data_IF_455919037669
#
_entry.id   IF_455919037669
#
_cell.length_a   1.000
_cell.length_b   1.000
_cell.length_c   1.000
_cell.angle_alpha   90.00
_cell.angle_beta   90.00
_cell.angle_gamma   90.00
#
_symmetry.space_group_name_H-M   'P 1'
#
loop_
_entity.id
_entity.type
_entity.pdbx_description
1 polymer ?
#
# COMPACT_ATOMS: atom_id res chain seq x y z
N UNK A 1 13.88 15.16 33.95
CA UNK A 1 13.07 16.02 34.54
C UNK A 1 11.61 16.06 33.50
N UNK A 2 10.30 16.34 34.53
CA UNK A 2 9.02 16.85 33.67
C UNK A 2 9.46 17.99 33.29
N UNK A 3 9.16 18.50 32.31
CA UNK A 3 9.22 20.06 31.97
C UNK A 3 8.03 20.35 32.99
N UNK A 4 8.17 21.62 33.27
CA UNK A 4 7.34 22.37 34.26
C UNK A 4 6.22 22.73 33.55
N UNK A 5 4.88 22.63 34.03
CA UNK A 5 3.44 23.55 33.81
C UNK A 5 3.68 24.17 32.66
N UNK A 6 4.36 25.18 32.86
CA UNK A 6 4.45 26.49 31.98
C UNK A 6 5.57 26.32 30.88
N UNK A 7 6.31 25.11 30.99
CA UNK A 7 6.99 25.38 29.67
C UNK A 7 6.44 24.64 28.40
N UNK A 8 5.90 23.58 29.09
CA UNK A 8 4.42 22.90 28.16
C UNK A 8 3.59 23.62 27.94
N UNK A 9 3.08 24.35 28.75
CA UNK A 9 1.76 25.56 27.75
C UNK A 9 2.39 26.34 26.79
N UNK A 10 3.48 27.20 27.08
CA UNK A 10 4.48 27.73 25.66
C UNK A 10 4.41 27.06 24.74
N UNK A 11 4.59 25.58 25.05
CA UNK A 11 5.05 24.84 23.55
C UNK A 11 3.84 24.07 22.88
N UNK A 12 2.71 24.07 23.44
CA UNK A 12 1.84 24.04 23.17
C UNK A 12 1.15 25.09 21.97
N UNK A 13 1.03 26.03 22.76
CA UNK A 13 0.68 27.46 22.29
C UNK A 13 1.75 27.72 21.28
N UNK A 14 2.79 27.57 21.11
CA UNK A 14 3.46 27.61 19.78
C UNK A 14 3.46 26.97 18.71
N UNK A 15 2.62 25.45 19.63
CA UNK A 15 2.22 24.54 18.11
C UNK A 15 1.12 24.77 17.39
N UNK A 16 0.11 25.36 18.62
CA UNK A 16 -1.17 26.03 17.93
C UNK A 16 -0.98 27.45 16.76
N UNK A 17 -0.54 27.55 17.12
CA UNK A 17 0.02 28.95 16.75
C UNK A 17 1.09 28.64 15.23
N UNK A 18 1.83 27.78 14.81
CA UNK A 18 2.14 27.21 13.77
C UNK A 18 1.03 26.61 12.91
N UNK A 19 0.07 25.64 13.68
CA UNK A 19 -0.90 25.15 12.80
C UNK A 19 -1.85 26.04 12.45
N UNK A 20 -1.74 27.45 13.02
CA UNK A 20 -3.06 28.91 12.57
C UNK A 20 -1.97 28.86 11.19
N UNK A 21 -0.80 29.33 11.27
CA UNK A 21 -0.09 30.30 10.13
C UNK A 21 0.09 29.81 9.17
N UNK A 22 0.11 28.09 9.01
CA UNK A 22 0.12 27.37 8.15
C UNK A 22 -0.99 27.17 7.49
N UNK A 23 -2.74 27.16 8.15
CA UNK A 23 -3.41 27.22 7.56
C UNK A 23 -3.99 27.54 6.43
N UNK A 24 -4.34 26.97 4.96
CA UNK A 24 -4.56 27.42 4.08
C UNK A 24 -3.68 27.65 3.12
N UNK A 25 -2.22 27.25 3.46
CA UNK A 25 -1.22 27.24 2.61
C UNK A 25 -0.78 26.03 1.61
N UNK A 26 -0.56 26.27 0.44
CA UNK A 26 0.03 24.90 -0.17
C UNK A 26 1.59 24.73 -0.41
N UNK A 27 1.71 23.77 0.24
CA UNK A 27 2.91 22.50 -0.05
C UNK A 27 2.91 21.21 -1.18
N UNK A 28 4.08 21.83 -1.35
CA UNK A 28 4.59 20.52 -2.17
C UNK A 28 5.01 19.44 -1.31
N UNK A 29 4.69 18.47 -1.50
CA UNK A 29 4.99 17.03 -0.84
C UNK A 29 5.60 15.91 -1.51
N UNK A 30 7.05 15.89 -1.02
CA UNK A 30 7.55 15.28 -1.75
C UNK A 30 7.53 14.02 -1.78
N UNK A 31 7.08 13.05 -0.55
CA UNK A 31 6.68 11.91 -0.80
C UNK A 31 5.85 11.03 -1.79
N UNK A 32 4.50 12.34 -2.14
CA UNK A 32 3.46 11.87 -3.67
C UNK A 32 3.68 12.95 -4.19
N UNK A 33 4.67 13.78 -4.77
CA UNK A 33 5.28 14.17 -6.16
C UNK A 33 3.76 15.26 -6.31
N UNK A 34 2.96 15.41 -5.12
CA UNK A 34 1.75 16.64 -5.23
C UNK A 34 1.74 17.71 -4.30
N UNK A 35 0.93 18.97 -4.50
CA UNK A 35 0.84 20.24 -3.81
C UNK A 35 -0.12 19.76 -3.28
N UNK A 36 -0.22 19.92 -2.05
CA UNK A 36 -1.10 19.45 -0.83
C UNK A 36 -1.38 21.08 -0.46
N UNK A 37 -2.99 21.11 -0.12
CA UNK A 37 -3.24 22.30 1.20
C UNK A 37 -3.34 22.00 2.08
N UNK A 38 -2.83 22.78 3.17
CA UNK A 38 -3.05 22.28 4.53
C UNK A 38 -4.15 23.19 4.87
N UNK A 39 -5.15 22.35 5.77
CA UNK A 39 -6.57 22.78 5.70
C UNK A 39 -6.68 22.18 7.85
N UNK A 40 -5.65 22.26 8.35
CA UNK A 40 -6.18 21.37 9.89
C UNK A 40 -6.80 22.08 10.40
N UNK A 41 -6.90 23.29 10.59
CA UNK A 41 -7.31 24.30 11.60
C UNK A 41 -8.57 24.72 11.31
N UNK A 42 -8.68 24.75 9.70
CA UNK A 42 -10.09 25.06 8.88
C UNK A 42 -10.85 23.84 9.29
N UNK A 43 -10.32 22.27 8.93
CA UNK A 43 -11.20 21.19 9.04
C UNK A 43 -11.80 21.13 10.74
N UNK A 44 -10.91 21.26 11.63
CA UNK A 44 -11.37 21.52 13.22
C UNK A 44 -12.10 22.38 12.90
N UNK A 45 -12.08 23.42 12.95
CA UNK A 45 -13.00 24.45 13.12
C UNK A 45 -14.71 24.06 12.87
N UNK A 46 -14.28 23.65 11.27
CA UNK A 46 -15.84 22.99 10.77
C UNK A 46 -16.22 21.95 11.49
N UNK A 47 -15.50 20.70 11.73
CA UNK A 47 -15.88 19.51 12.57
C UNK A 47 -16.53 20.43 14.07
N UNK A 48 -15.75 21.10 14.52
CA UNK A 48 -16.26 21.74 16.08
C UNK A 48 -17.44 22.16 16.10
N UNK A 49 -17.92 23.02 14.90
CA UNK A 49 -19.02 24.11 14.30
C UNK A 49 -20.30 22.99 14.12
N UNK A 50 -20.17 21.53 14.11
CA UNK A 50 -21.37 20.48 12.86
C UNK A 50 -21.42 21.03 11.83
N UNK A 51 -20.30 21.57 11.28
CA UNK A 51 -20.18 21.82 9.67
C UNK A 51 -19.99 20.72 8.65
N UNK A 52 -19.41 19.52 9.13
CA UNK A 52 -18.54 18.28 8.61
C UNK A 52 -18.98 17.35 9.85
N UNK A 53 -19.57 15.88 9.27
CA UNK A 53 -19.59 15.09 10.23
C UNK A 53 -17.67 14.23 10.13
N UNK A 54 -17.57 13.18 11.53
CA UNK A 54 -16.66 12.47 11.56
C UNK A 54 -16.02 12.04 10.32
N UNK A 55 -17.13 11.14 9.22
CA UNK A 55 -16.70 10.13 8.64
C UNK A 55 -16.33 11.03 7.22
N UNK A 56 -16.80 12.73 7.09
CA UNK A 56 -15.69 13.18 6.14
C UNK A 56 -14.45 13.39 6.52
N UNK A 57 -13.46 13.37 7.57
CA UNK A 57 -12.42 13.91 8.28
C UNK A 57 -11.68 12.26 8.04
N UNK A 58 -10.42 12.39 7.09
CA UNK A 58 -9.81 11.29 7.83
C UNK A 58 -9.37 10.80 8.83
N UNK A 59 -9.11 9.64 9.35
CA UNK A 59 -8.47 9.15 10.27
C UNK A 59 -6.86 9.90 10.36
N UNK A 60 -6.28 9.75 9.23
CA UNK A 60 -4.63 10.49 9.39
C UNK A 60 -4.96 12.01 10.18
N UNK A 61 -5.61 12.81 9.75
CA UNK A 61 -5.40 13.86 10.78
C UNK A 61 -5.69 14.00 11.91
N UNK A 62 -6.68 13.14 12.96
CA UNK A 62 -6.51 13.31 13.94
C UNK A 62 -4.94 12.02 14.88
N UNK A 63 -4.29 11.34 13.61
CA UNK A 63 -2.93 10.27 13.86
C UNK A 63 -2.28 11.71 14.31
N UNK A 64 -2.18 12.36 12.74
CA UNK A 64 -1.30 13.60 13.24
C UNK A 64 -1.33 14.61 14.08
N UNK A 65 -2.11 15.31 14.41
CA UNK A 65 -2.66 16.12 15.55
C UNK A 65 -2.10 15.32 16.79
N UNK A 66 -2.67 14.03 17.06
CA UNK A 66 -1.94 13.27 18.44
C UNK A 66 -0.22 13.21 18.35
N UNK A 67 -0.02 13.17 16.96
CA UNK A 67 1.75 12.70 17.32
C UNK A 67 2.52 14.28 17.52
N UNK A 68 2.29 15.24 16.95
CA UNK A 68 2.04 16.72 16.95
C UNK A 68 1.92 17.33 18.17
N UNK A 69 1.08 16.88 18.97
CA UNK A 69 0.78 17.50 20.77
C UNK A 69 1.07 16.36 21.49
N UNK A 70 1.49 15.09 20.56
CA UNK A 70 2.64 14.08 21.84
C UNK A 70 3.69 14.14 22.22
N UNK A 71 4.52 14.80 21.03
CA UNK A 71 5.81 15.37 21.06
C UNK A 71 6.30 16.26 21.81
N UNK A 72 5.43 17.33 22.08
CA UNK A 72 5.44 18.34 23.36
C UNK A 72 5.75 17.60 24.74
N UNK A 73 5.40 16.39 25.09
CA UNK A 73 5.43 15.56 26.42
C UNK A 73 6.68 14.74 26.50
N UNK A 74 6.71 14.04 25.13
CA UNK A 74 7.99 12.98 25.07
C UNK A 74 9.02 13.58 24.52
N UNK A 75 10.40 14.43 25.16
CA UNK A 75 11.38 15.07 24.89
C UNK A 75 12.34 14.27 23.81
N UNK A 76 12.60 12.76 23.86
CA UNK A 76 13.30 12.20 23.23
C UNK A 76 13.19 11.59 21.67
N UNK A 77 12.21 11.82 20.78
CA UNK A 77 12.22 11.49 19.72
C UNK A 77 13.14 12.85 18.83
N UNK A 78 14.06 12.02 18.58
CA UNK A 78 15.53 12.80 17.39
C UNK A 78 14.76 12.99 16.19
N UNK A 79 14.03 14.22 15.78
CA UNK A 79 13.43 13.83 14.25
C UNK A 79 14.72 13.55 13.42
N UNK A 80 14.34 12.89 11.97
CA UNK A 80 14.82 12.41 11.14
C UNK A 80 15.72 14.11 10.90
N UNK A 81 17.29 14.06 10.35
CA UNK A 81 17.62 15.09 9.58
C UNK A 81 17.25 14.98 8.00
N UNK A 82 17.73 15.84 7.41
CA UNK A 82 17.24 16.59 5.97
C UNK A 82 17.84 15.16 5.10
N UNK A 83 19.04 14.60 5.47
CA UNK A 83 20.10 13.40 4.81
C UNK A 83 19.73 11.93 4.97
N UNK A 84 18.54 12.00 6.36
CA UNK A 84 18.06 10.81 6.64
C UNK A 84 16.56 10.54 6.04
N UNK A 85 16.33 11.25 5.64
CA UNK A 85 15.09 11.63 5.20
C UNK A 85 14.96 11.37 3.67
N UNK A 86 15.48 12.28 3.01
CA UNK A 86 16.68 11.72 1.44
C UNK A 86 17.15 10.38 1.19
N UNK A 87 17.69 9.93 2.44
CA UNK A 87 18.42 8.58 1.92
C UNK A 87 16.68 7.77 2.01
N UNK A 88 15.44 7.35 2.87
CA UNK A 88 14.58 7.39 3.22
C UNK A 88 13.46 7.15 1.61
N UNK A 89 13.84 8.28 1.00
CA UNK A 89 12.77 8.85 0.03
C UNK A 89 13.59 7.89 -1.16
N UNK A 90 14.79 8.08 -1.68
CA UNK A 90 15.79 6.70 -2.10
C UNK A 90 15.48 5.62 -2.08
N UNK A 91 15.39 4.51 -1.00
CA UNK A 91 15.32 3.56 -0.47
C UNK A 91 13.62 3.32 -0.89
N UNK A 92 13.01 4.14 -0.37
CA UNK A 92 11.42 3.95 -0.48
C UNK A 92 10.38 5.41 -1.38
N UNK A 93 10.82 5.04 -2.59
CA UNK A 93 10.58 6.50 -3.37
C UNK A 93 8.52 6.24 -3.30
N UNK A 94 7.97 7.16 -4.15
CA UNK A 94 6.79 7.18 -3.87
C UNK A 94 6.51 6.35 -5.41
N UNK A 95 5.02 5.98 -5.00
CA UNK A 95 4.32 5.71 -5.93
C UNK A 95 4.05 6.00 -7.47
N UNK A 96 4.26 7.31 -7.75
CA UNK A 96 4.34 8.18 -8.72
C UNK A 96 5.67 8.42 -9.41
N UNK A 97 6.34 7.63 -8.61
CA UNK A 97 8.16 7.80 -9.15
C UNK A 97 8.02 6.92 -10.34
N UNK A 98 8.80 7.47 -11.75
CA UNK A 98 8.65 6.77 -13.17
C UNK A 98 9.34 5.32 -12.99
N UNK A 99 10.49 5.44 -11.83
CA UNK A 99 11.11 3.96 -12.62
C UNK A 99 10.34 3.18 -11.68
N UNK A 100 9.31 3.52 -10.27
CA UNK A 100 8.31 2.82 -9.67
C UNK A 100 7.15 2.15 -10.39
N UNK A 101 7.06 3.30 -11.36
CA UNK A 101 5.25 2.76 -12.38
C UNK A 101 5.73 2.14 -13.40
N UNK A 102 7.32 2.13 -14.29
CA UNK A 102 7.90 1.66 -14.90
C UNK A 102 8.12 -0.04 -14.50
N UNK A 103 8.40 -0.24 -13.47
CA UNK A 103 8.52 -1.61 -12.71
C UNK A 103 7.30 -2.22 -12.57
N UNK A 104 5.96 -1.61 -12.29
CA UNK A 104 4.69 -1.65 -11.74
C UNK A 104 3.75 -2.38 -13.67
N UNK A 105 3.87 -1.20 -14.01
CA UNK A 105 3.80 -1.63 -15.31
C UNK A 105 4.20 -2.69 -16.61
N UNK A 106 5.55 -3.57 -15.94
CA UNK A 106 6.20 -4.12 -17.01
C UNK A 106 5.55 -5.61 -15.90
N UNK A 107 5.12 -5.34 -14.99
CA UNK A 107 4.78 -6.55 -13.84
C UNK A 107 3.10 -6.52 -13.90
N UNK A 108 2.62 -5.67 -14.44
CA UNK A 108 1.19 -5.50 -14.43
C UNK A 108 1.02 -6.90 -15.90
N UNK A 109 1.98 -6.07 -16.95
CA UNK A 109 2.12 -6.42 -18.47
C UNK A 109 2.09 -7.96 -18.61
N UNK A 110 2.98 -8.72 -17.63
CA UNK A 110 3.31 -9.94 -17.44
C UNK A 110 2.36 -10.96 -16.57
N UNK A 111 1.80 -10.31 -15.35
CA UNK A 111 0.44 -10.91 -15.04
C UNK A 111 -0.66 -10.74 -16.19
N UNK A 112 -0.98 -10.38 -16.86
CA UNK A 112 -1.67 -10.09 -18.16
C UNK A 112 -1.56 -11.47 -18.64
N UNK A 113 -0.79 -11.16 -18.91
CA UNK A 113 -0.36 -12.90 -19.91
C UNK A 113 -0.74 -13.80 -19.12
N UNK A 114 -0.18 -13.81 -17.89
CA UNK A 114 -0.44 -14.95 -17.18
C UNK A 114 -1.86 -15.46 -17.28
N UNK A 115 -2.19 -14.52 -16.48
CA UNK A 115 -3.82 -14.38 -16.67
C UNK A 115 -4.96 -14.70 -17.86
N UNK A 116 -4.30 -14.19 -19.05
CA UNK A 116 -4.71 -14.93 -20.16
C UNK A 116 -4.59 -16.51 -20.51
N UNK A 117 -3.32 -17.41 -19.93
CA UNK A 117 -3.41 -18.32 -20.34
C UNK A 117 -4.26 -18.88 -18.93
N UNK A 118 -4.11 -18.44 -17.63
CA UNK A 118 -5.74 -19.03 -17.28
C UNK A 118 -6.88 -19.23 -17.20
N UNK A 119 -7.02 -18.42 -17.87
CA UNK A 119 -8.50 -17.91 -18.19
C UNK A 119 -8.70 -18.86 -19.58
N UNK A 120 -7.76 -19.16 -20.39
CA UNK A 120 -8.23 -20.79 -21.43
C UNK A 120 -7.87 -21.87 -21.25
N UNK A 121 -7.05 -21.64 -20.09
CA UNK A 121 -7.15 -23.46 -19.31
C UNK A 121 -8.48 -23.72 -18.53
N UNK A 122 -9.03 -22.75 -18.57
CA UNK A 122 -10.35 -22.87 -17.29
C UNK A 122 -11.62 -23.41 -18.00
N UNK A 123 -11.63 -24.86 -17.47
CA UNK A 123 -13.24 -25.45 -18.31
C UNK A 123 -14.28 -25.34 -17.25
N UNK A 124 -14.65 -24.05 -16.83
CA UNK A 124 -15.37 -24.03 -16.52
C UNK A 124 -16.64 -23.02 -17.10
N UNK A 125 -17.83 -23.47 -17.73
CA UNK A 125 -18.87 -22.66 -18.71
C UNK A 125 -19.28 -21.59 -17.97
N UNK A 126 -19.48 -21.66 -16.98
CA UNK A 126 -20.27 -20.80 -15.94
C UNK A 126 -19.67 -19.52 -15.21
N UNK A 127 -18.34 -19.44 -15.95
CA UNK A 127 -17.35 -18.29 -16.00
C UNK A 127 -17.94 -17.08 -16.33
N UNK A 128 -17.61 -15.89 -15.91
CA UNK A 128 -18.63 -14.96 -16.22
C UNK A 128 -16.61 -13.84 -16.99
N UNK A 129 -15.78 -14.47 -16.97
CA UNK A 129 -14.67 -13.93 -17.69
C UNK A 129 -13.89 -14.99 -18.45
N UNK A 130 -15.02 -15.40 -19.83
CA UNK A 130 -13.91 -16.51 -21.00
C UNK A 130 -14.09 -15.53 -21.74
N UNK A 131 -12.92 -15.85 -23.04
CA UNK A 131 -13.01 -15.19 -24.42
C UNK A 131 -14.03 -16.14 -25.24
N UNK A 132 -14.69 -14.61 -25.99
CA UNK A 132 -15.72 -15.63 -27.04
C UNK A 132 -14.59 -16.28 -27.98
N UNK A 133 -15.49 -17.18 -28.77
CA UNK A 133 -14.66 -18.10 -29.53
C UNK A 133 -14.60 -17.45 -30.49
N UNK A 134 -12.86 -17.59 -31.54
CA UNK A 134 -12.07 -16.81 -32.54
C UNK A 134 -11.38 -15.83 -31.90
N UNK A 135 -11.60 -15.60 -30.40
CA UNK A 135 -10.74 -14.32 -30.14
C UNK A 135 -9.21 -14.23 -30.45
N UNK A 136 -8.81 -13.46 -31.13
CA UNK A 136 -7.11 -13.08 -31.17
C UNK A 136 -6.73 -12.93 -29.77
N UNK A 137 -5.12 -12.76 -29.73
CA UNK A 137 -3.91 -12.59 -28.62
C UNK A 137 -4.84 -10.74 -28.40
N UNK A 138 -4.46 -10.46 -29.09
CA UNK A 138 -5.09 -8.72 -29.26
C UNK A 138 -6.41 -8.38 -28.48
N UNK A 139 -7.41 -9.31 -28.76
CA UNK A 139 -9.11 -9.45 -28.09
C UNK A 139 -9.12 -9.93 -26.98
N UNK A 140 -8.13 -10.90 -26.37
CA UNK A 140 -8.05 -11.44 -25.21
C UNK A 140 -7.05 -10.57 -24.05
N UNK A 141 -5.89 -9.74 -24.28
CA UNK A 141 -5.53 -9.12 -23.45
C UNK A 141 -6.32 -7.90 -23.87
N UNK A 142 -7.08 -7.36 -24.98
CA UNK A 142 -7.91 -5.93 -24.55
C UNK A 142 -9.19 -6.40 -23.46
N UNK A 143 -9.83 -7.26 -23.36
CA UNK A 143 -10.83 -8.03 -22.68
C UNK A 143 -10.05 -8.16 -21.42
N UNK A 144 -9.18 -8.96 -20.76
CA UNK A 144 -8.09 -8.60 -19.63
C UNK A 144 -8.02 -7.18 -18.85
N UNK A 145 -7.66 -6.26 -19.82
CA UNK A 145 -7.34 -4.97 -19.91
C UNK A 145 -8.66 -4.15 -19.27
N UNK A 146 -9.58 -4.79 -19.33
CA UNK A 146 -11.04 -3.92 -19.37
C UNK A 146 -11.04 -4.65 -18.18
N UNK A 147 -10.99 -5.52 -18.11
CA UNK A 147 -11.70 -6.42 -16.43
C UNK A 147 -10.72 -6.28 -15.28
N UNK A 148 -9.31 -5.80 -15.97
CA UNK A 148 -9.07 -5.40 -14.79
C UNK A 148 -9.25 -4.24 -13.86
N UNK A 149 -10.05 -3.76 -14.46
CA UNK A 149 -10.91 -2.67 -13.61
C UNK A 149 -11.97 -2.83 -12.52
N UNK A 150 -12.23 -3.90 -12.55
CA UNK A 150 -13.13 -4.75 -12.37
C UNK A 150 -12.69 -5.54 -10.83
N UNK A 151 -12.89 -5.02 -9.22
CA UNK A 151 -12.83 -5.72 -8.16
C UNK A 151 -13.15 -7.27 -8.11
N UNK A 152 -14.44 -7.93 -9.11
CA UNK A 152 -14.71 -8.63 -9.02
C UNK A 152 -13.66 -9.94 -9.74
N UNK A 153 -13.12 -9.32 -10.99
CA UNK A 153 -12.44 -10.06 -11.47
C UNK A 153 -10.86 -10.28 -10.87
N UNK A 154 -10.35 -9.75 -10.32
CA UNK A 154 -9.44 -9.51 -9.33
C UNK A 154 -9.47 -10.33 -8.28
N UNK A 155 -10.82 -10.85 -7.48
CA UNK A 155 -11.42 -11.68 -7.13
C UNK A 155 -11.38 -13.24 -7.84
N UNK A 156 -11.82 -13.22 -8.94
CA UNK A 156 -11.62 -14.51 -9.56
C UNK A 156 -10.94 -14.96 -9.83
N UNK A 157 -9.80 -14.08 -9.74
CA UNK A 157 -8.60 -14.06 -10.82
C UNK A 157 -7.45 -14.63 -9.68
N UNK A 158 -7.86 -14.41 -8.18
CA UNK A 158 -6.99 -14.27 -6.83
C UNK A 158 -6.16 -15.96 -7.11
N UNK A 159 -4.68 -15.80 -6.33
CA UNK A 159 -3.69 -16.81 -6.63
C UNK A 159 -4.26 -17.47 -5.05
N UNK A 160 -4.13 -18.26 -5.36
CA UNK A 160 -4.72 -19.42 -4.13
C UNK A 160 -3.89 -20.36 -3.77
N UNK A 161 -2.58 -21.00 -4.38
CA UNK A 161 -1.49 -21.91 -4.04
C UNK A 161 -0.27 -20.84 -4.60
N UNK A 162 0.77 -21.54 -3.52
CA UNK A 162 2.30 -21.01 -3.61
C UNK A 162 2.69 -21.13 -5.04
N UNK A 163 2.79 -22.29 -5.81
CA UNK A 163 3.71 -22.61 -6.95
C UNK A 163 2.89 -21.11 -7.93
N UNK A 164 1.64 -21.03 -7.79
CA UNK A 164 1.21 -20.20 -8.82
C UNK A 164 1.42 -18.12 -8.32
N UNK A 165 1.51 -18.21 -7.11
CA UNK A 165 2.21 -17.37 -6.67
C UNK A 165 3.40 -16.99 -6.93
N UNK A 166 3.94 -17.66 -6.94
CA UNK A 166 5.71 -17.66 -7.92
C UNK A 166 5.94 -17.42 -8.64
N UNK A 167 5.02 -18.26 -9.63
CA UNK A 167 4.38 -17.83 -11.24
C UNK A 167 4.44 -16.33 -11.50
N UNK A 168 3.31 -16.24 -10.56
CA UNK A 168 2.63 -14.51 -11.25
C UNK A 168 3.79 -13.60 -10.22
N UNK A 169 4.98 -13.87 -9.61
CA UNK A 169 6.23 -13.21 -9.45
C UNK A 169 7.25 -13.20 -10.07
N UNK A 170 7.16 -13.86 -11.24
CA UNK A 170 8.57 -14.14 -11.80
C UNK A 170 9.15 -15.01 -11.52
N UNK A 171 8.92 -15.99 -10.70
CA UNK A 171 9.62 -17.11 -9.75
C UNK A 171 10.85 -16.45 -8.55
N UNK A 172 10.36 -15.11 -8.32
CA UNK A 172 11.42 -14.47 -7.68
C UNK A 172 11.37 -14.72 -6.25
N UNK A 173 10.52 -15.35 -5.81
CA UNK A 173 10.36 -16.27 -4.67
C UNK A 173 11.64 -16.92 -4.03
N UNK A 174 12.10 -16.77 -3.12
CA UNK A 174 13.33 -17.75 -2.31
C UNK A 174 12.55 -18.83 -1.92
N UNK A 175 13.56 -20.07 -1.72
CA UNK A 175 12.95 -21.02 -1.47
C UNK A 175 12.20 -21.51 0.16
N UNK A 176 13.03 -20.19 0.87
CA UNK A 176 12.53 -20.34 2.05
C UNK A 176 10.69 -19.57 2.27
N UNK A 177 10.57 -18.70 1.65
CA UNK A 177 9.38 -18.18 1.22
C UNK A 177 8.29 -18.92 0.82
N UNK A 178 8.87 -19.89 -0.48
CA UNK A 178 7.79 -20.99 -0.76
C UNK A 178 7.53 -22.13 0.41
N UNK A 179 8.66 -22.71 0.62
CA UNK A 179 8.11 -23.29 2.07
C UNK A 179 7.82 -22.97 3.42
N UNK A 180 7.59 -21.86 3.41
CA UNK A 180 6.70 -21.26 4.52
C UNK A 180 5.01 -21.17 3.81
N UNK A 181 4.97 -20.81 2.91
CA UNK A 181 3.83 -21.19 1.84
C UNK A 181 3.15 -22.74 2.21
N UNK A 182 3.96 -23.49 2.03
CA UNK A 182 3.45 -24.27 2.40
C UNK A 182 3.19 -25.01 3.56
N UNK A 183 4.26 -24.57 4.48
CA UNK A 183 3.80 -25.10 5.79
C UNK A 183 2.58 -24.36 6.33
N UNK A 184 2.22 -22.64 5.59
CA UNK A 184 0.87 -22.73 5.98
C UNK A 184 -0.39 -23.25 5.56
N UNK A 185 -0.22 -23.46 4.08
CA UNK A 185 -1.32 -24.69 4.02
C UNK A 185 -1.37 -25.61 4.56
N UNK A 186 -0.70 -26.29 4.86
CA UNK A 186 -0.76 -27.73 5.64
C UNK A 186 -1.32 -26.91 6.96
N UNK A 187 -1.22 -26.16 7.62
CA UNK A 187 -1.96 -25.48 8.59
C UNK A 187 -2.98 -25.03 8.18
N UNK A 188 -3.46 -25.11 7.29
CA UNK A 188 -4.80 -24.49 6.72
C UNK A 188 -5.29 -22.81 6.75
N UNK A 189 -4.01 -22.37 6.83
CA UNK A 189 -3.89 -20.94 6.26
C UNK A 189 -4.10 -20.82 4.93
N UNK A 190 -5.01 -19.62 4.14
CA UNK A 190 -5.46 -20.12 2.60
C UNK A 190 -4.75 -19.00 2.07
N UNK A 191 -4.08 -19.62 1.07
CA UNK A 191 -3.63 -18.03 0.10
C UNK A 191 -4.47 -17.61 -0.39
N UNK A 192 -4.26 -16.23 -0.77
CA UNK A 192 -5.46 -15.44 -1.05
C UNK A 192 -5.04 -13.99 -1.69
N UNK A 193 -4.62 -13.87 -3.08
CA UNK A 193 -3.87 -12.22 -2.96
C UNK A 193 -4.37 -12.38 -4.40
N UNK A 194 -4.83 -10.97 -4.57
CA UNK A 194 -5.30 -10.29 -5.98
C UNK A 194 -3.75 -10.20 -7.01
N UNK A 195 -4.46 -10.78 -8.06
CA UNK A 195 -3.53 -9.90 -9.57
C UNK A 195 -3.35 -8.31 -9.22
N UNK A 196 -4.16 -7.51 -8.43
CA UNK A 196 -3.89 -5.92 -7.90
C UNK A 196 -2.84 -5.91 -7.50
N UNK A 197 -2.14 -6.41 -6.24
CA UNK A 197 -1.58 -6.74 -5.53
C UNK A 197 -0.27 -7.25 -5.74
N UNK A 198 -0.03 -8.33 -6.31
CA UNK A 198 0.77 -8.82 -7.15
C UNK A 198 1.69 -7.82 -7.99
N UNK A 199 1.01 -7.15 -8.91
CA UNK A 199 0.92 -6.05 -9.52
C UNK A 199 2.37 -4.59 -9.13
N UNK A 200 1.45 -4.78 -7.51
CA UNK A 200 2.73 -3.82 -7.18
C UNK A 200 4.07 -3.90 -6.80
N UNK A 201 3.99 -5.29 -6.21
CA UNK A 201 5.57 -5.93 -5.94
C UNK A 201 6.81 -5.89 -6.79
N UNK A 202 7.65 -5.56 -6.43
CA UNK A 202 8.51 -5.43 -7.39
C UNK A 202 9.73 -6.85 -7.36
N UNK A 203 9.21 -7.72 -8.23
CA UNK A 203 10.01 -8.94 -8.32
C UNK A 203 11.50 -9.08 -8.67
N UNK A 204 12.32 -7.98 -9.06
CA UNK A 204 13.23 -8.15 -9.44
C UNK A 204 14.43 -7.41 -8.55
N UNK A 205 13.92 -7.01 -7.65
CA UNK A 205 14.49 -6.73 -6.24
C UNK A 205 15.62 -5.86 -6.31
N UNK A 206 15.44 -5.20 -7.66
CA UNK A 206 16.34 -3.75 -8.42
C UNK A 206 15.26 -2.35 -8.14
N UNK A 207 15.90 -1.62 -8.09
CA UNK A 207 15.06 -0.25 -8.29
C UNK A 207 14.46 0.49 -7.31
N UNK A 208 13.60 -0.03 -6.77
CA UNK A 208 13.23 0.14 -5.26
C UNK A 208 12.77 -1.02 -4.39
N UNK A 209 12.70 -0.32 -3.18
CA UNK A 209 12.57 -1.74 -2.21
C UNK A 209 10.58 -1.60 -1.22
N UNK A 210 10.17 -3.14 -2.02
CA UNK A 210 9.09 -3.09 -1.93
C UNK A 210 8.31 -3.76 -0.37
N UNK A 211 9.34 -4.01 0.40
CA UNK A 211 8.77 -4.61 1.63
C UNK A 211 7.78 -3.97 2.66
N UNK A 212 7.35 -2.87 2.13
CA UNK A 212 6.39 -2.28 3.18
C UNK A 212 5.05 -2.96 2.96
N UNK A 213 4.99 -2.81 1.42
CA UNK A 213 3.65 -3.74 0.39
C UNK A 213 4.18 -5.20 0.61
N UNK A 214 5.00 -5.55 0.55
CA UNK A 214 5.24 -7.22 0.56
C UNK A 214 4.57 -7.81 1.95
N UNK A 215 5.27 -6.83 3.21
CA UNK A 215 5.14 -7.72 4.84
C UNK A 215 2.97 -7.40 4.75
N UNK A 216 2.66 -6.47 4.24
CA UNK A 216 1.29 -6.58 3.74
C UNK A 216 0.56 -7.75 2.94
N UNK A 217 1.33 -7.90 2.14
CA UNK A 217 0.62 -9.19 1.53
C UNK A 217 1.22 -10.60 1.48
N UNK A 218 1.98 -11.04 1.57
CA UNK A 218 3.01 -11.80 1.64
C UNK A 218 2.93 -11.97 3.82
N UNK A 219 3.06 -13.81 3.49
CA UNK A 219 3.06 -14.27 5.06
C UNK A 219 4.41 -14.21 5.52
N UNK A 220 4.66 -13.57 6.96
CA UNK A 220 6.09 -13.87 7.58
C UNK A 220 5.59 -15.28 8.29
N UNK A 221 6.99 -15.23 8.74
CA UNK A 221 7.58 -16.72 9.69
C UNK A 221 6.63 -16.50 11.38
N UNK A 222 6.95 -15.57 11.36
CA UNK A 222 6.24 -14.98 12.70
C UNK A 222 4.05 -15.30 12.67
N UNK A 223 3.95 -15.39 11.46
CA UNK A 223 2.13 -15.01 11.48
C UNK A 223 1.78 -16.30 11.49
N UNK A 224 2.91 -16.75 10.42
CA UNK A 224 2.63 -18.79 10.26
C UNK A 224 2.72 -19.69 11.46
N UNK A 225 3.68 -19.42 12.20
CA UNK A 225 4.02 -19.50 14.03
C UNK A 225 2.84 -19.47 14.61
N UNK A 226 2.04 -18.21 14.73
CA UNK A 226 1.34 -17.69 15.73
C UNK A 226 -0.03 -18.01 15.49
N UNK A 227 -0.54 -18.04 13.92
CA UNK A 227 -2.00 -18.44 13.40
C UNK A 227 -2.39 -19.82 12.99
N UNK A 228 -0.71 -20.93 12.70
CA UNK A 228 -0.86 -21.83 12.21
C UNK A 228 -1.45 -23.06 12.97
N UNK A 229 -1.90 -22.39 13.80
CA UNK A 229 -1.87 -23.68 15.12
C UNK A 229 -3.25 -23.30 15.93
N UNK A 230 -4.34 -22.89 15.20
CA UNK A 230 -5.88 -22.80 15.49
C UNK A 230 -6.64 -23.96 14.71
#
# INVERSE_FOLDING_TARGET
>A
SFPTRRSSDLAAARQIKRLIDNDGKTIYEASTEQEIKIETISLLWKFLTNRIINEEISVDLWIDLYHQFDRLYHEEEELPDEKQVQQWMKRWPSGLNEDVRAIRRQNKERIISLLIQKIENRHAPSSRYLFPEGSTEEDKRRLVCQWWNEARFHLAMAVKNPTELNRMLGNSLSEETLQLYHKARKKGMPVFITPYYLSLLNPTGKGYDDEAIRSYILYSSQLVETYGNI
#
